data_IF_175186317577
#
_entry.id   IF_175186317577
#
_cell.length_a   1.000
_cell.length_b   1.000
_cell.length_c   1.000
_cell.angle_alpha   90.00
_cell.angle_beta   90.00
_cell.angle_gamma   90.00
#
_symmetry.space_group_name_H-M   'P 1'
#
loop_
_entity.id
_entity.type
_entity.pdbx_description
1 polymer ?
#
# COMPACT_ATOMS: atom_id res chain seq x y z
N UNK A 1 1.45 0.10 13.13
CA UNK A 1 0.73 -0.01 11.43
C UNK A 1 -0.09 0.87 11.26
N UNK A 2 -1.44 0.91 12.05
CA UNK A 2 -2.26 1.72 11.81
C UNK A 2 -2.00 3.35 11.08
N UNK A 3 -1.16 4.06 12.16
CA UNK A 3 -0.92 4.92 11.66
C UNK A 3 -0.39 5.56 10.68
N UNK A 4 0.89 4.76 10.20
CA UNK A 4 1.41 4.91 9.40
C UNK A 4 0.68 4.49 7.86
N UNK A 5 -0.11 3.61 8.01
CA UNK A 5 -0.80 3.38 6.43
C UNK A 5 -1.97 4.63 6.56
N UNK A 6 -2.02 5.17 7.32
CA UNK A 6 -2.67 6.11 7.02
C UNK A 6 -2.30 7.46 7.27
N UNK A 7 -1.32 7.78 6.91
CA UNK A 7 -0.50 8.85 6.67
C UNK A 7 -0.02 8.75 4.93
N UNK A 8 -0.16 7.44 4.49
CA UNK A 8 0.08 7.00 3.22
C UNK A 8 -1.65 7.35 2.48
N UNK A 9 -2.47 7.69 3.46
CA UNK A 9 -3.76 7.37 2.19
C UNK A 9 -4.32 8.09 1.53
N UNK A 10 -3.58 9.40 1.69
CA UNK A 10 -3.76 10.48 0.37
C UNK A 10 -3.19 9.85 -0.50
N UNK A 11 -2.03 9.23 -0.78
CA UNK A 11 -1.47 8.48 -1.66
C UNK A 11 -2.24 7.81 -2.71
N UNK A 12 -2.67 7.03 -1.75
CA UNK A 12 -3.87 5.62 -2.61
C UNK A 12 -4.31 6.11 -3.24
N UNK A 13 -4.18 6.50 -4.28
CA UNK A 13 -5.92 7.34 -5.17
C UNK A 13 -5.76 5.92 -6.81
N UNK A 14 -6.98 6.46 -7.55
CA UNK A 14 -6.83 5.89 -8.48
C UNK A 14 -7.74 7.14 -9.31
N UNK A 15 -7.17 7.08 -10.80
CA UNK A 15 -7.52 8.18 -11.96
C UNK A 15 -8.56 9.05 -11.35
N UNK A 16 -9.57 7.96 -10.89
CA UNK A 16 -11.32 8.88 -10.74
C UNK A 16 -11.35 9.65 -9.61
N UNK A 17 -10.36 9.65 -8.62
CA UNK A 17 -10.53 10.36 -7.04
C UNK A 17 -10.81 9.12 -5.97
N UNK A 18 -11.00 7.83 -6.53
CA UNK A 18 -11.27 7.27 -5.52
C UNK A 18 -10.22 6.27 -4.69
N UNK A 19 -10.09 6.61 -3.60
CA UNK A 19 -9.35 6.20 -2.43
C UNK A 19 -9.16 4.50 -2.35
N UNK A 20 -7.73 4.24 -2.81
CA UNK A 20 -7.71 2.58 -3.33
C UNK A 20 -7.04 1.86 -1.75
N UNK A 21 -6.40 2.45 -0.84
CA UNK A 21 -6.56 2.23 0.10
C UNK A 21 -7.14 1.31 1.88
N UNK A 22 -7.72 0.38 1.10
CA UNK A 22 -8.64 -0.33 2.12
C UNK A 22 -8.27 -1.70 3.31
N UNK A 23 -7.33 -1.93 3.39
CA UNK A 23 -6.29 -2.90 4.55
C UNK A 23 -5.25 -2.72 4.49
N UNK A 24 -4.50 -2.70 5.95
CA UNK A 24 -2.92 -2.84 6.05
C UNK A 24 -3.07 -4.03 6.58
N UNK A 25 -1.58 -4.83 6.50
CA UNK A 25 -1.46 -6.11 7.57
C UNK A 25 -0.42 -5.46 8.71
N UNK A 26 -0.97 -6.31 9.85
CA UNK A 26 -0.18 -6.24 10.78
C UNK A 26 1.17 -6.33 10.71
N UNK A 27 2.50 -6.09 11.65
CA UNK A 27 3.31 -6.13 11.72
C UNK A 27 4.04 -7.62 11.14
N UNK A 28 5.21 -7.66 9.84
CA UNK A 28 5.36 -9.00 9.63
C UNK A 28 7.16 -8.95 9.98
N UNK A 29 7.31 -10.28 10.74
CA UNK A 29 8.40 -10.31 11.00
C UNK A 29 9.42 -11.39 10.43
N UNK A 30 10.39 -10.53 9.29
CA UNK A 30 11.28 -10.75 8.61
C UNK A 30 12.39 -11.88 9.09
N UNK A 31 12.79 -11.24 10.60
CA UNK A 31 13.60 -12.12 11.11
C UNK A 31 13.79 -13.89 11.56
N UNK A 32 12.28 -14.19 11.61
CA UNK A 32 12.03 -15.23 11.10
C UNK A 32 12.50 -16.46 9.65
N UNK A 33 12.98 -15.59 9.11
CA UNK A 33 13.93 -16.44 7.67
C UNK A 33 15.28 -15.33 7.47
N UNK A 34 16.21 -16.88 7.23
CA UNK A 34 17.06 -16.51 7.28
C UNK A 34 17.76 -15.52 6.21
N UNK A 35 18.54 -14.40 6.19
CA UNK A 35 19.01 -13.35 5.41
C UNK A 35 18.96 -14.18 4.18
N UNK A 36 19.92 -15.00 3.73
CA UNK A 36 20.54 -15.77 2.81
C UNK A 36 19.13 -16.10 1.43
N UNK A 37 17.42 -16.14 2.06
CA UNK A 37 16.55 -16.75 1.87
C UNK A 37 15.72 -15.17 0.83
N UNK A 38 15.96 -13.86 1.35
CA UNK A 38 15.24 -13.05 1.13
C UNK A 38 16.51 -11.64 0.93
N UNK A 39 17.14 -11.29 1.74
CA UNK A 39 18.02 -10.19 1.47
C UNK A 39 18.87 -10.62 0.44
N UNK A 40 19.52 -11.74 0.31
CA UNK A 40 20.83 -11.74 -0.49
C UNK A 40 20.53 -12.60 -1.55
N UNK A 41 19.14 -13.27 -2.06
CA UNK A 41 18.56 -13.81 -3.05
C UNK A 41 18.38 -13.25 -4.63
N UNK A 42 18.99 -14.39 -5.25
CA UNK A 42 19.26 -13.94 -6.23
C UNK A 42 18.00 -14.56 -6.91
N UNK A 43 17.45 -15.03 -6.92
CA UNK A 43 15.79 -15.11 -7.10
C UNK A 43 15.11 -14.92 -7.18
N UNK A 44 13.76 -14.56 -7.49
CA UNK A 44 12.25 -14.21 -7.33
C UNK A 44 11.90 -14.42 -6.04
N UNK A 45 11.37 -13.94 -5.23
CA UNK A 45 10.81 -13.73 -3.85
C UNK A 45 9.43 -13.82 -3.72
N UNK A 46 8.74 -14.67 -4.65
CA UNK A 46 7.07 -15.01 -4.86
C UNK A 46 6.32 -15.35 -3.65
N UNK A 47 7.63 -16.76 -2.62
CA UNK A 47 6.79 -17.16 -1.57
C UNK A 47 6.72 -15.72 -0.32
N UNK A 48 7.72 -14.71 -0.73
CA UNK A 48 7.43 -13.55 0.66
C UNK A 48 6.75 -12.86 0.26
N UNK A 49 6.01 -12.43 -1.06
CA UNK A 49 5.18 -11.87 -1.19
C UNK A 49 3.73 -12.39 -0.98
N UNK A 50 3.42 -14.01 -1.12
CA UNK A 50 2.54 -14.46 -0.69
C UNK A 50 2.10 -14.80 0.47
N UNK A 51 3.51 -15.09 1.31
CA UNK A 51 3.18 -15.38 2.85
C UNK A 51 2.94 -13.22 3.41
N UNK A 52 3.67 -12.37 2.59
CA UNK A 52 3.40 -11.00 3.33
C UNK A 52 1.37 -10.58 3.03
N UNK A 53 0.95 -11.29 1.76
CA UNK A 53 -0.41 -10.98 1.17
C UNK A 53 -1.47 -11.62 2.26
N UNK A 54 -0.65 -13.15 2.71
CA UNK A 54 -1.63 -14.10 3.53
C UNK A 54 -1.48 -13.72 5.02
N UNK A 55 -0.89 -12.31 5.26
CA UNK A 55 -1.33 -11.96 7.08
C UNK A 55 -2.04 -10.86 7.14
N UNK A 56 -2.28 -11.38 8.62
CA UNK A 56 -3.46 -10.96 9.09
C UNK A 56 -3.86 -8.95 8.69
N UNK A 57 -4.68 -8.97 7.63
CA UNK A 57 -5.38 -7.36 7.60
C UNK A 57 -6.40 -7.03 8.13
N UNK A 58 -5.74 -5.80 8.65
CA UNK A 58 -6.94 -4.79 9.15
C UNK A 58 -7.65 -3.69 8.10
N UNK A 59 -8.88 -3.35 8.27
CA UNK A 59 -9.22 -2.81 7.70
C UNK A 59 -8.80 -1.29 8.25
N UNK A 60 -8.75 -0.41 7.09
CA UNK A 60 -8.10 1.18 6.86
C UNK A 60 -8.69 1.57 7.34
N UNK A 61 -10.79 1.71 7.05
CA UNK A 61 -11.60 2.31 8.08
C UNK A 61 -12.94 1.57 7.64
N UNK A 62 -13.69 1.66 8.83
CA UNK A 62 -15.05 0.81 8.86
C UNK A 62 -15.54 0.12 7.66
N UNK A 63 -16.31 -0.75 7.75
CA UNK A 63 -17.19 -0.95 5.95
C UNK A 63 -18.22 -0.05 5.97
N UNK A 64 -18.89 0.47 7.13
CA UNK A 64 -19.89 1.50 6.55
C UNK A 64 -19.42 2.72 6.36
N UNK A 65 -18.08 3.34 6.63
CA UNK A 65 -17.67 4.46 6.03
C UNK A 65 -16.91 4.44 5.12
N UNK A 66 -17.09 3.09 4.19
CA UNK A 66 -16.03 3.30 2.50
C UNK A 66 -16.34 3.75 1.75
N UNK A 67 -17.98 3.86 1.74
CA UNK A 67 -18.91 4.85 1.01
C UNK A 67 -18.89 6.13 1.13
N UNK A 68 -18.37 6.24 2.49
CA UNK A 68 -18.68 7.76 2.87
C UNK A 68 -17.29 8.37 2.47
N UNK A 69 -15.90 7.79 1.96
CA UNK A 69 -14.69 8.36 1.72
C UNK A 69 -15.09 9.43 0.49
N UNK A 70 -15.01 10.80 0.84
CA UNK A 70 -14.98 11.85 0.04
C UNK A 70 -13.99 11.13 -1.23
N UNK A 71 -14.17 11.95 -2.43
CA UNK A 71 -12.88 11.74 -3.65
C UNK A 71 -11.99 12.65 -3.00
N UNK A 72 -10.46 12.40 -3.77
CA UNK A 72 -9.83 13.25 -4.07
C UNK A 72 -10.15 14.95 -4.70
N UNK A 73 -9.36 15.96 -4.11
CA UNK A 73 -9.22 17.24 -4.80
C UNK A 73 -8.93 16.96 -6.11
N UNK A 74 -9.21 18.07 -6.85
CA UNK A 74 -8.72 17.86 -8.11
C UNK A 74 -7.09 18.48 -8.12
N UNK A 75 -6.43 19.15 -7.09
CA UNK A 75 -5.15 19.28 -6.78
C UNK A 75 -4.51 17.76 -6.83
N UNK A 76 -4.95 17.02 -5.74
CA UNK A 76 -4.17 15.60 -5.11
C UNK A 76 -4.09 14.85 -6.39
N UNK A 77 -5.21 14.98 -7.67
CA UNK A 77 -4.89 14.17 -8.74
C UNK A 77 -3.83 14.87 -9.23
N UNK A 78 -4.37 16.34 -9.50
CA UNK A 78 -3.02 16.81 -10.76
C UNK A 78 -1.48 16.46 -9.83
N UNK A 79 -1.21 16.28 -8.87
CA UNK A 79 0.02 15.80 -7.52
C UNK A 79 0.53 14.34 -8.76
N UNK A 80 -0.29 13.47 -8.69
CA UNK A 80 -0.06 12.49 -9.43
C UNK A 80 0.13 12.35 -10.27
N UNK A 81 -0.03 13.19 -11.52
CA UNK A 81 0.17 13.02 -12.78
C UNK A 81 1.93 14.07 -12.78
N UNK A 82 2.29 14.39 -12.00
CA UNK A 82 3.53 15.17 -12.33
C UNK A 82 4.53 13.75 -11.80
N UNK A 83 5.26 14.09 -13.30
CA UNK A 83 6.77 12.94 -13.59
C UNK A 83 7.80 14.16 -13.00
N UNK A 84 9.07 13.84 -12.42
CA UNK A 84 10.13 13.96 -12.78
C UNK A 84 10.53 14.32 -13.60
N UNK A 85 10.71 12.81 -14.26
CA UNK A 85 11.18 12.49 -15.48
C UNK A 85 10.31 12.24 -17.06
N UNK A 86 10.35 13.15 -18.18
CA UNK A 86 9.67 13.13 -18.90
C UNK A 86 10.20 11.95 -19.54
N UNK A 87 9.20 11.04 -19.91
CA UNK A 87 9.64 10.08 -21.11
C UNK A 87 10.29 11.03 -22.40
N UNK A 88 11.61 10.76 -22.68
CA UNK A 88 11.74 10.74 -24.20
C UNK A 88 11.18 10.36 -24.96
#
# INVERSE_FOLDING_TARGET
>A
MRELAMSFFHEYLLWNGKKSLRAYSGPFDLSKFPPQRWVTAGEDLWWLVEALDSSRHFPAVPKKSLRMLRKAYPIELRAMKLVEWKSR
#
